data_IF_651551602177
#
_entry.id   IF_651551602177
#
_cell.length_a   1.000
_cell.length_b   1.000
_cell.length_c   1.000
_cell.angle_alpha   90.00
_cell.angle_beta   90.00
_cell.angle_gamma   90.00
#
_symmetry.space_group_name_H-M   'P 1'
#
loop_
_entity.id
_entity.type
_entity.pdbx_description
1 polymer ?
#
# COMPACT_ATOMS: atom_id res chain seq x y z
N UNK A 1 13.58 -15.18 7.50
CA UNK A 1 13.23 -14.74 8.39
C UNK A 1 12.80 -13.29 8.67
N UNK A 2 11.47 -12.75 8.55
CA UNK A 2 10.44 -11.97 8.53
C UNK A 2 9.50 -12.05 7.20
N UNK A 3 8.81 -12.87 6.89
CA UNK A 3 7.56 -12.99 6.22
C UNK A 3 6.65 -13.93 6.34
N UNK A 4 5.74 -13.42 7.77
CA UNK A 4 4.57 -13.37 8.12
C UNK A 4 3.75 -12.09 9.14
N UNK A 5 3.52 -11.20 8.27
CA UNK A 5 2.99 -10.18 8.72
C UNK A 5 2.09 -9.61 7.46
N UNK A 6 0.91 -10.25 6.95
CA UNK A 6 0.11 -9.65 5.88
C UNK A 6 -0.68 -11.01 5.11
N UNK A 7 -1.39 -11.47 6.11
CA UNK A 7 -2.60 -12.65 5.90
C UNK A 7 -3.59 -12.37 7.19
N UNK A 8 -4.11 -11.56 7.39
CA UNK A 8 -5.48 -11.41 8.60
C UNK A 8 -6.07 -10.46 7.61
N UNK A 9 -7.61 -10.98 7.72
CA UNK A 9 -9.08 -10.45 7.31
C UNK A 9 -9.57 -9.78 6.06
N UNK A 10 -10.31 -10.93 5.73
CA UNK A 10 -11.26 -11.23 4.93
C UNK A 10 -11.74 -12.59 4.58
N UNK A 11 -13.14 -12.54 5.01
CA UNK A 11 -15.11 -13.08 5.60
C UNK A 11 -14.66 -13.98 6.23
N UNK A 12 -15.46 -13.68 7.67
CA UNK A 12 -16.24 -14.19 8.36
C UNK A 12 -17.59 -13.55 8.77
N UNK A 13 -18.80 -13.76 8.04
CA UNK A 13 -20.18 -13.66 7.80
C UNK A 13 -21.34 -14.16 7.15
N UNK A 14 -21.56 -15.11 7.57
CA UNK A 14 -22.72 -15.82 7.22
C UNK A 14 -22.79 -17.11 7.56
N UNK A 15 -23.44 -17.83 8.55
CA UNK A 15 -24.66 -17.70 7.89
C UNK A 15 -25.96 -18.23 9.84
N UNK A 16 -27.22 -17.61 10.07
CA UNK A 16 -27.19 -17.93 11.30
C UNK A 16 -28.10 -19.11 11.50
N UNK A 17 -28.34 -18.97 12.77
CA UNK A 17 -28.51 -20.60 13.77
C UNK A 17 -30.24 -20.50 13.65
N UNK A 18 -30.67 -21.42 13.37
CA UNK A 18 -32.18 -22.07 13.64
C UNK A 18 -32.17 -22.29 15.31
N UNK A 19 -32.96 -21.64 16.05
CA UNK A 19 -33.74 -22.16 17.36
C UNK A 19 -34.83 -21.89 17.31
N UNK A 20 -35.92 -23.13 17.62
CA UNK A 20 -37.65 -23.09 17.49
C UNK A 20 -37.82 -22.41 18.98
N UNK A 21 -38.94 -21.62 18.96
CA UNK A 21 -39.10 -21.71 20.64
C UNK A 21 -40.51 -21.63 20.65
N UNK A 22 -41.14 -22.80 21.10
CA UNK A 22 -42.22 -23.19 21.32
C UNK A 22 -43.29 -22.42 21.66
N UNK A 23 -44.77 -22.08 21.23
CA UNK A 23 -46.28 -22.06 21.93
C UNK A 23 -46.09 -22.47 23.02
N UNK A 24 -46.57 -21.31 24.00
CA UNK A 24 -47.58 -22.13 24.59
C UNK A 24 -48.67 -21.00 25.57
N UNK A 25 -50.08 -20.81 25.14
CA UNK A 25 -51.07 -20.49 25.78
C UNK A 25 -51.58 -20.30 26.87
N UNK A 26 -51.55 -18.94 27.54
CA UNK A 26 -52.01 -18.69 28.65
C UNK A 26 -53.17 -17.59 28.33
N UNK A 27 -54.27 -18.08 29.19
CA UNK A 27 -55.75 -16.88 29.01
C UNK A 27 -54.95 -15.57 29.83
N UNK A 28 -55.66 -14.17 29.55
CA UNK A 28 -56.25 -13.27 30.06
C UNK A 28 -56.52 -12.91 31.58
N UNK A 29 -56.07 -11.46 31.89
CA UNK A 29 -57.10 -10.56 31.62
C UNK A 29 -56.45 -9.36 31.78
N UNK A 30 -57.56 -8.61 30.85
CA UNK A 30 -57.87 -7.28 31.14
C UNK A 30 -57.77 -6.24 32.30
N UNK A 31 -57.29 -5.30 32.59
CA UNK A 31 -57.42 -4.52 33.00
C UNK A 31 -57.99 -3.27 32.49
N UNK A 32 -58.91 -2.90 32.69
CA UNK A 32 -59.76 -1.39 32.56
C UNK A 32 -58.40 -0.19 32.85
N UNK A 33 -59.24 0.96 31.81
CA UNK A 33 -58.68 2.49 31.95
C UNK A 33 -57.72 2.53 32.60
N UNK A 34 -57.11 3.03 31.99
CA UNK A 34 -56.06 4.73 32.55
C UNK A 34 -55.97 5.02 31.95
N UNK A 35 -56.48 6.26 30.92
CA UNK A 35 -55.99 7.60 29.99
C UNK A 35 -54.15 8.14 30.43
N UNK A 36 -53.11 6.97 30.36
CA UNK A 36 -51.79 7.72 30.03
C UNK A 36 -51.98 8.62 28.74
N UNK A 37 -52.18 9.84 28.73
CA UNK A 37 -52.07 11.27 28.12
C UNK A 37 -50.61 10.42 27.10
N UNK A 38 -50.54 9.91 26.43
CA UNK A 38 -49.79 10.08 24.90
C UNK A 38 -49.57 11.78 25.31
N UNK A 39 -48.51 12.18 26.48
CA UNK A 39 -48.04 13.80 26.08
C UNK A 39 -47.04 13.18 25.01
N UNK A 40 -47.11 13.09 23.23
CA UNK A 40 -46.59 13.05 22.23
C UNK A 40 -46.51 15.19 22.23
N UNK A 41 -45.39 15.20 23.02
CA UNK A 41 -44.91 16.25 23.14
C UNK A 41 -44.36 16.75 21.45
N UNK A 42 -45.54 17.21 20.57
CA UNK A 42 -44.85 17.68 19.37
C UNK A 42 -43.57 18.57 19.62
N UNK A 43 -42.86 18.14 19.43
CA UNK A 43 -41.40 18.93 18.91
C UNK A 43 -41.63 20.03 18.02
N UNK A 44 -41.46 20.91 18.59
CA UNK A 44 -41.73 21.97 17.65
C UNK A 44 -40.63 22.09 16.76
N UNK A 45 -41.24 22.89 15.24
CA UNK A 45 -40.23 22.63 14.18
C UNK A 45 -38.77 22.85 14.29
N UNK A 46 -38.45 23.65 16.07
CA UNK A 46 -36.62 23.66 16.03
C UNK A 46 -36.29 22.88 17.18
N UNK A 47 -36.71 22.18 17.91
CA UNK A 47 -36.93 21.18 18.37
C UNK A 47 -36.22 20.13 17.61
N UNK A 48 -36.91 20.10 16.66
CA UNK A 48 -36.58 18.72 15.52
C UNK A 48 -35.28 19.09 15.06
N UNK A 49 -34.88 20.53 14.41
CA UNK A 49 -33.98 20.83 13.65
C UNK A 49 -32.67 20.71 14.39
N UNK A 50 -33.07 21.10 16.07
CA UNK A 50 -31.45 20.92 16.85
C UNK A 50 -31.27 19.40 16.81
N UNK A 51 -32.22 18.76 17.15
CA UNK A 51 -31.70 16.98 16.74
C UNK A 51 -31.07 16.94 15.88
N UNK A 52 -31.53 16.81 14.57
CA UNK A 52 -30.68 16.70 13.37
C UNK A 52 -29.74 17.12 13.10
N UNK A 53 -29.61 18.49 13.47
CA UNK A 53 -27.97 19.40 13.13
C UNK A 53 -27.14 18.96 14.32
N UNK A 54 -27.58 18.39 15.75
CA UNK A 54 -26.53 17.35 16.30
C UNK A 54 -26.21 15.99 16.24
N UNK A 55 -27.21 15.41 15.69
CA UNK A 55 -26.82 13.94 14.72
C UNK A 55 -25.71 14.59 13.68
N UNK A 56 -25.89 15.01 12.49
CA UNK A 56 -25.32 15.30 11.83
C UNK A 56 -23.73 15.80 12.32
N UNK A 57 -24.09 16.75 13.26
CA UNK A 57 -22.42 16.92 14.00
C UNK A 57 -21.77 15.80 14.59
N UNK A 58 -22.32 14.48 15.12
CA UNK A 58 -21.89 13.76 15.27
C UNK A 58 -21.44 12.76 14.08
N UNK A 59 -22.20 12.64 13.05
CA UNK A 59 -21.57 11.85 12.05
C UNK A 59 -20.65 12.14 10.97
N UNK A 60 -20.10 13.76 11.36
CA UNK A 60 -19.14 14.53 10.85
C UNK A 60 -17.89 14.78 11.62
N UNK A 61 -17.72 14.54 12.99
CA UNK A 61 -17.18 14.30 13.87
C UNK A 61 -16.74 13.21 13.63
N UNK A 62 -17.13 11.70 13.23
CA UNK A 62 -16.75 10.66 13.22
C UNK A 62 -15.97 10.50 12.21
N UNK A 63 -16.98 10.92 10.85
CA UNK A 63 -15.77 11.20 9.32
C UNK A 63 -14.15 11.78 9.83
N UNK A 64 -14.42 12.45 10.34
CA UNK A 64 -13.31 13.87 10.27
C UNK A 64 -11.92 12.28 11.50
N UNK A 65 -12.54 11.88 12.71
CA UNK A 65 -11.76 11.11 13.64
C UNK A 65 -11.39 10.02 12.70
N UNK A 66 -11.83 9.12 11.63
CA UNK A 66 -11.82 8.51 10.93
C UNK A 66 -10.44 8.74 9.88
N UNK A 67 -10.69 9.87 9.24
CA UNK A 67 -9.56 10.55 9.10
C UNK A 67 -8.29 10.79 9.16
N UNK A 68 -8.69 11.12 10.37
CA UNK A 68 -7.45 11.23 10.66
C UNK A 68 -6.50 10.82 11.58
N UNK A 69 -6.95 9.69 12.23
CA UNK A 69 -6.34 8.44 12.84
C UNK A 69 -6.08 7.32 11.64
N UNK A 70 -6.93 7.18 10.28
CA UNK A 70 -5.97 6.97 9.37
C UNK A 70 -4.87 7.63 8.57
N UNK A 71 -4.94 8.25 8.65
CA UNK A 71 -3.62 9.42 7.99
C UNK A 71 -2.35 10.01 9.19
N UNK A 72 -2.64 9.30 10.16
CA UNK A 72 -1.99 9.65 11.38
C UNK A 72 -0.87 8.30 11.22
N UNK A 73 -1.58 7.26 11.70
CA UNK A 73 -1.30 5.87 11.60
C UNK A 73 -0.22 5.45 9.88
N UNK A 74 -1.01 5.80 9.32
CA UNK A 74 -0.24 5.26 8.04
C UNK A 74 0.65 6.09 7.59
N UNK A 75 1.08 7.50 8.67
CA UNK A 75 1.91 8.50 8.67
C UNK A 75 3.26 7.71 9.51
N UNK A 76 2.71 7.64 10.30
CA UNK A 76 3.82 6.83 11.68
C UNK A 76 4.47 5.45 11.16
N UNK A 77 3.47 4.78 10.89
CA UNK A 77 4.02 3.27 10.10
C UNK A 77 5.03 3.62 9.19
N UNK A 78 4.10 4.43 7.92
CA UNK A 78 5.52 4.94 6.40
C UNK A 78 6.98 5.23 7.00
N UNK A 79 7.03 5.90 8.44
CA UNK A 79 8.22 6.41 8.80
C UNK A 79 8.85 5.47 9.14
N UNK A 80 8.02 4.75 10.29
CA UNK A 80 8.90 3.98 11.09
C UNK A 80 9.95 2.32 9.39
N UNK A 81 8.66 2.37 9.08
CA UNK A 81 9.35 1.40 7.97
C UNK A 81 10.34 2.08 6.90
N UNK A 82 10.25 3.18 6.73
CA UNK A 82 11.77 4.14 6.11
C UNK A 82 12.95 3.97 7.20
N UNK A 83 13.18 4.69 8.51
CA UNK A 83 13.58 4.55 9.26
C UNK A 83 14.50 3.11 9.41
N UNK A 84 13.76 1.75 9.81
CA UNK A 84 14.25 0.78 9.65
C UNK A 84 14.82 0.41 8.09
N UNK A 85 14.58 0.64 7.15
CA UNK A 85 14.93 0.63 5.67
C UNK A 85 16.30 1.63 5.81
N UNK A 86 16.40 2.59 6.02
CA UNK A 86 17.99 3.41 6.20
C UNK A 86 18.72 2.99 7.58
N UNK A 87 18.56 2.49 8.31
CA UNK A 87 19.72 2.11 9.53
C UNK A 87 19.99 0.58 8.90
N UNK A 88 19.36 -0.15 7.73
CA UNK A 88 19.65 -1.19 7.55
C UNK A 88 20.28 -0.93 5.97
N UNK A 89 20.68 0.36 5.80
CA UNK A 89 21.33 0.69 4.31
C UNK A 89 20.53 -0.25 3.21
N UNK A 90 19.26 -0.38 3.34
CA UNK A 90 18.84 -0.57 1.76
C UNK A 90 18.59 0.28 0.86
N UNK A 91 18.95 -0.05 -0.54
CA UNK A 91 18.38 0.95 -1.95
C UNK A 91 18.00 -0.30 -2.42
N UNK A 92 16.33 0.57 -2.71
CA UNK A 92 15.48 0.26 -4.06
C UNK A 92 16.00 1.35 -5.50
N UNK A 93 14.74 0.66 -6.08
CA UNK A 93 14.77 1.16 -7.64
C UNK A 93 15.22 2.89 -7.89
N UNK A 94 14.72 3.98 -7.06
CA UNK A 94 14.95 5.26 -7.07
C UNK A 94 16.63 5.43 -6.44
N UNK A 95 17.67 4.60 -5.70
CA UNK A 95 18.64 5.04 -5.67
C UNK A 95 18.98 5.88 -4.62
N UNK A 96 18.11 6.29 -3.73
CA UNK A 96 18.00 7.21 -2.65
C UNK A 96 19.26 7.28 -1.51
N UNK A 97 19.94 6.42 -1.52
CA UNK A 97 20.78 6.14 -0.05
C UNK A 97 21.94 6.62 -0.67
N UNK A 98 22.48 7.25 -0.07
CA UNK A 98 23.91 7.57 -0.17
C UNK A 98 25.11 6.92 0.43
N UNK A 99 24.83 5.65 1.53
CA UNK A 99 25.80 5.13 2.72
C UNK A 99 25.79 4.30 1.02
N UNK A 100 25.54 4.00 0.71
CA UNK A 100 25.80 2.53 -0.23
C UNK A 100 27.19 2.85 -1.27
N UNK A 101 28.24 2.07 -1.18
CA UNK A 101 29.46 1.88 -1.90
C UNK A 101 29.30 2.46 -3.22
N UNK A 102 30.00 3.26 -3.97
CA UNK A 102 29.85 3.66 -4.90
C UNK A 102 30.38 2.30 -6.21
N UNK A 103 30.76 1.60 -6.08
CA UNK A 103 30.61 0.43 -6.84
C UNK A 103 29.65 -0.84 -6.98
N UNK A 104 28.79 -0.52 -5.66
CA UNK A 104 27.74 -1.32 -5.37
C UNK A 104 26.51 -0.75 -6.26
N UNK A 105 26.58 0.91 -6.27
CA UNK A 105 25.55 1.71 -6.99
C UNK A 105 25.86 1.69 -8.47
N UNK A 106 26.95 1.64 -9.03
CA UNK A 106 26.88 1.36 -10.59
C UNK A 106 26.17 0.27 -10.93
N UNK A 107 26.44 -0.68 -10.37
CA UNK A 107 25.97 -1.95 -10.58
C UNK A 107 25.02 -2.47 -10.59
N UNK A 108 23.74 -2.13 -9.10
CA UNK A 108 22.43 -1.52 -8.78
C UNK A 108 22.18 -0.88 -10.32
N UNK A 109 22.44 0.29 -10.42
CA UNK A 109 22.05 1.11 -11.39
C UNK A 109 21.40 0.50 -12.97
N UNK A 110 22.76 -0.50 -12.90
CA UNK A 110 22.64 -1.20 -14.26
C UNK A 110 21.43 -2.03 -14.25
N UNK A 111 21.58 -2.33 -13.05
CA UNK A 111 20.20 -3.69 -12.59
C UNK A 111 19.10 -3.23 -12.93
N UNK A 112 19.36 -1.75 -12.79
CA UNK A 112 17.58 -1.29 -12.67
C UNK A 112 17.35 -0.56 -13.63
N UNK A 113 18.28 0.52 -13.89
CA UNK A 113 17.66 1.54 -15.18
C UNK A 113 19.10 1.30 -16.72
N UNK A 114 20.71 0.90 -16.31
CA UNK A 114 21.15 0.62 -17.32
C UNK A 114 20.74 -1.13 -17.79
N UNK A 115 22.08 -1.20 -18.56
CA UNK A 115 22.30 -3.28 -18.94
C UNK A 115 23.71 -3.72 -18.16
N UNK A 116 22.94 -3.99 -17.78
CA UNK A 116 24.66 -5.38 -17.14
C UNK A 116 25.33 -5.51 -18.12
N UNK A 117 27.11 -4.65 -18.32
CA UNK A 117 27.78 -5.40 -19.21
C UNK A 117 29.32 -5.71 -18.38
N UNK A 118 30.01 -6.26 -19.30
CA UNK A 118 30.88 -7.31 -19.07
C UNK A 118 32.07 -6.54 -19.76
N UNK A 119 32.86 -5.18 -19.63
CA UNK A 119 33.70 -4.63 -20.12
C UNK A 119 35.23 -5.50 -21.07
N UNK A 120 35.20 -5.52 -22.08
CA UNK A 120 36.32 -6.69 -22.91
C UNK A 120 38.00 -5.78 -22.18
N UNK A 121 38.13 -4.51 -21.49
CA UNK A 121 39.26 -4.75 -20.87
C UNK A 121 39.50 -5.75 -19.71
N UNK A 122 38.51 -6.01 -19.23
CA UNK A 122 38.63 -7.00 -18.16
C UNK A 122 39.43 -8.04 -18.34
N UNK A 123 40.16 -8.64 -17.51
CA UNK A 123 40.52 -9.94 -17.37
C UNK A 123 39.81 -10.76 -17.32
N UNK A 124 39.77 -11.85 -18.21
CA UNK A 124 38.63 -13.19 -17.78
C UNK A 124 38.05 -13.77 -16.30
N UNK A 125 39.11 -13.20 -15.47
CA UNK A 125 38.70 -13.51 -14.33
C UNK A 125 37.96 -12.74 -13.98
N UNK A 126 38.45 -11.41 -14.27
CA UNK A 126 37.70 -10.11 -13.62
C UNK A 126 36.03 -10.18 -14.17
N UNK A 127 35.92 -10.52 -15.16
CA UNK A 127 34.69 -10.46 -16.01
C UNK A 127 33.96 -11.37 -15.50
N UNK A 128 34.04 -12.58 -15.12
CA UNK A 128 33.51 -14.15 -14.53
C UNK A 128 32.80 -13.16 -13.39
N UNK A 129 34.39 -12.71 -12.22
CA UNK A 129 33.85 -12.54 -10.84
C UNK A 129 32.64 -11.27 -11.08
N UNK A 130 32.31 -10.29 -12.07
CA UNK A 130 31.67 -9.21 -12.30
C UNK A 130 30.11 -10.08 -12.67
N UNK A 131 30.39 -10.90 -13.52
CA UNK A 131 29.14 -11.48 -13.86
C UNK A 131 28.42 -12.27 -12.37
N UNK A 132 29.49 -13.19 -12.08
CA UNK A 132 29.12 -13.21 -10.42
C UNK A 132 28.35 -12.49 -9.40
N UNK A 133 28.57 -11.32 -9.57
CA UNK A 133 28.80 -10.30 -8.34
C UNK A 133 26.94 -9.58 -9.05
N UNK A 134 26.82 -9.99 -10.64
CA UNK A 134 25.36 -9.38 -10.53
C UNK A 134 24.46 -10.21 -10.71
N UNK A 135 24.50 -11.73 -11.04
CA UNK A 135 24.09 -12.68 -10.12
C UNK A 135 23.33 -12.42 -9.05
N UNK A 136 24.85 -12.55 -8.15
CA UNK A 136 24.28 -12.46 -6.47
C UNK A 136 23.39 -11.69 -5.88
N UNK A 137 23.91 -10.21 -6.68
CA UNK A 137 22.99 -8.68 -6.46
C UNK A 137 21.77 -8.90 -7.06
N UNK A 138 21.72 -9.58 -7.97
CA UNK A 138 19.68 -9.88 -8.51
C UNK A 138 19.57 -10.85 -7.63
N UNK A 139 19.81 -11.87 -7.61
CA UNK A 139 19.62 -13.12 -6.71
C UNK A 139 18.94 -12.62 -4.84
N UNK A 140 19.87 -12.08 -4.62
CA UNK A 140 19.62 -10.83 -3.04
C UNK A 140 18.32 -10.02 -2.90
N UNK A 141 18.31 -9.51 -3.95
CA UNK A 141 17.49 -8.50 -4.40
C UNK A 141 16.07 -8.88 -4.66
N UNK A 142 15.66 -10.12 -5.36
CA UNK A 142 14.44 -10.30 -5.79
C UNK A 142 14.42 -11.85 -5.45
N UNK A 143 13.40 -12.11 -4.60
CA UNK A 143 12.49 -13.35 -3.91
C UNK A 143 11.80 -14.25 -5.41
N UNK A 144 11.56 -15.29 -4.62
CA UNK A 144 10.92 -16.45 -5.80
C UNK A 144 9.77 -15.82 -6.48
N UNK A 145 8.90 -15.10 -5.87
CA UNK A 145 7.68 -14.06 -6.68
C UNK A 145 8.21 -12.85 -7.26
N UNK A 146 9.12 -12.76 -6.88
CA UNK A 146 9.37 -11.83 -8.20
C UNK A 146 9.07 -11.23 -9.46
N UNK A 147 8.23 -10.62 -9.94
CA UNK A 147 7.98 -10.55 -11.46
C UNK A 147 9.20 -10.62 -12.53
N UNK A 148 10.05 -10.12 -12.19
CA UNK A 148 11.51 -10.12 -12.82
C UNK A 148 12.56 -11.50 -12.48
N UNK A 149 12.37 -11.99 -11.53
CA UNK A 149 12.85 -12.99 -11.10
C UNK A 149 13.47 -13.74 -12.37
N UNK A 150 12.64 -14.49 -13.08
CA UNK A 150 13.36 -15.71 -14.20
C UNK A 150 13.83 -14.77 -14.82
N UNK A 151 13.36 -13.45 -15.46
CA UNK A 151 13.75 -12.84 -16.73
C UNK A 151 15.05 -12.64 -16.56
N UNK A 152 15.27 -11.56 -15.32
CA UNK A 152 16.78 -11.53 -14.68
C UNK A 152 17.80 -12.34 -14.47
N UNK A 153 16.95 -13.46 -13.75
CA UNK A 153 18.20 -15.02 -13.59
C UNK A 153 18.86 -15.48 -14.80
N UNK A 154 17.79 -15.21 -15.63
CA UNK A 154 18.13 -15.93 -17.05
C UNK A 154 19.03 -14.75 -17.98
N UNK A 155 19.32 -13.96 -17.87
CA UNK A 155 20.12 -12.47 -18.89
C UNK A 155 21.02 -12.55 -17.71
N UNK A 156 21.40 -12.81 -16.75
CA UNK A 156 23.00 -12.89 -15.86
C UNK A 156 23.10 -13.95 -15.88
N UNK A 157 23.01 -15.43 -15.94
CA UNK A 157 23.37 -16.50 -16.32
C UNK A 157 23.95 -16.31 -17.65
N UNK A 158 23.20 -15.90 -18.66
CA UNK A 158 23.91 -16.14 -20.20
C UNK A 158 24.99 -14.76 -20.73
N UNK A 159 25.05 -14.07 -19.30
CA UNK A 159 26.52 -12.96 -18.64
C UNK A 159 27.72 -14.14 -18.25
N UNK A 160 27.24 -15.19 -17.50
CA UNK A 160 28.05 -15.67 -16.56
C UNK A 160 28.22 -16.78 -17.72
N UNK A 161 28.20 -17.47 -18.59
CA UNK A 161 28.15 -18.62 -19.58
C UNK A 161 29.19 -17.46 -20.61
N UNK A 162 29.03 -16.44 -20.61
CA UNK A 162 29.79 -15.79 -22.32
C UNK A 162 30.34 -15.07 -21.51
N UNK A 163 30.78 -15.32 -20.47
CA UNK A 163 32.23 -14.20 -20.28
C UNK A 163 33.48 -14.33 -20.93
N UNK A 164 33.77 -15.40 -21.65
CA UNK A 164 34.83 -15.53 -22.27
C UNK A 164 34.96 -14.53 -24.05
N UNK A 165 33.50 -14.29 -24.04
CA UNK A 165 33.52 -13.60 -25.42
C UNK A 165 33.57 -12.07 -25.69
N UNK A 166 32.90 -11.65 -26.46
CA UNK A 166 33.68 -10.01 -26.34
C UNK A 166 32.42 -9.51 -26.57
N UNK A 167 32.43 -8.38 -26.14
CA UNK A 167 30.70 -7.45 -26.03
C UNK A 167 30.15 -7.62 -27.08
N UNK A 168 30.75 -7.39 -28.32
CA UNK A 168 29.43 -7.21 -29.66
C UNK A 168 28.93 -8.72 -29.55
N UNK A 169 29.93 -10.21 -29.81
CA UNK A 169 29.11 -11.48 -29.67
C UNK A 169 28.41 -11.40 -28.52
N UNK A 170 28.49 -11.79 -27.05
CA UNK A 170 27.88 -11.51 -25.89
C UNK A 170 26.46 -10.72 -25.98
N UNK A 171 26.62 -9.70 -26.88
CA UNK A 171 25.13 -8.75 -26.83
C UNK A 171 24.74 -9.75 -27.95
N UNK A 172 24.73 -9.84 -29.05
CA UNK A 172 23.68 -10.61 -30.08
C UNK A 172 23.21 -11.95 -29.05
N UNK A 173 24.07 -12.94 -28.09
CA UNK A 173 23.42 -13.77 -27.65
C UNK A 173 22.54 -13.41 -26.45
N UNK A 174 22.98 -12.46 -25.74
CA UNK A 174 22.18 -11.97 -24.32
C UNK A 174 21.02 -11.20 -24.80
N UNK A 175 21.06 -10.70 -26.13
CA UNK A 175 20.03 -9.76 -26.53
C UNK A 175 18.81 -10.00 -26.01
N UNK A 176 18.15 -11.28 -26.30
CA UNK A 176 16.65 -11.58 -26.39
C UNK A 176 16.35 -11.89 -24.29
N UNK A 177 17.23 -12.14 -24.11
CA UNK A 177 17.04 -12.10 -22.47
C UNK A 177 17.11 -10.88 -21.74
N UNK A 178 17.81 -10.16 -22.08
CA UNK A 178 17.66 -8.96 -21.69
C UNK A 178 16.86 -7.86 -21.93
N UNK A 179 15.98 -8.30 -23.43
CA UNK A 179 15.04 -7.56 -23.46
C UNK A 179 13.67 -8.10 -22.57
N UNK A 180 13.71 -9.09 -22.51
CA UNK A 180 12.61 -9.11 -21.37
C UNK A 180 12.18 -8.70 -19.90
N UNK A 181 14.07 -9.25 -19.43
CA UNK A 181 13.96 -8.72 -18.49
C UNK A 181 13.47 -7.10 -18.01
N UNK A 182 14.05 -6.45 -19.29
CA UNK A 182 13.73 -4.49 -19.53
C UNK A 182 12.60 -4.60 -19.79
N UNK A 183 12.03 -5.45 -20.60
CA UNK A 183 10.81 -4.96 -20.30
C UNK A 183 10.05 -5.01 -19.08
N UNK A 184 10.31 -6.34 -18.36
CA UNK A 184 9.51 -6.73 -16.41
C UNK A 184 10.08 -5.07 -16.25
N UNK A 185 11.45 -4.81 -15.87
CA UNK A 185 11.47 -3.62 -15.14
C UNK A 185 11.28 -2.69 -15.32
N UNK A 186 11.45 -2.02 -16.69
CA UNK A 186 10.52 -0.49 -16.78
C UNK A 186 8.77 -0.75 -16.73
N UNK A 187 8.20 -1.81 -16.23
CA UNK A 187 6.93 -2.58 -15.81
C UNK A 187 7.25 -2.10 -14.53
N UNK A 188 7.92 -2.26 -13.46
CA UNK A 188 8.24 -2.12 -12.26
C UNK A 188 8.23 -0.64 -11.83
N UNK A 189 9.30 -0.25 -12.70
CA UNK A 189 9.39 1.34 -12.37
C UNK A 189 8.16 2.23 -12.82
N UNK A 190 7.18 1.67 -13.88
CA UNK A 190 6.17 2.46 -14.32
C UNK A 190 5.14 2.24 -13.07
N UNK A 191 5.15 1.21 -12.95
CA UNK A 191 4.17 0.44 -11.37
C UNK A 191 4.58 1.37 -10.15
N UNK A 192 5.92 1.64 -10.13
CA UNK A 192 5.99 2.43 -9.03
C UNK A 192 5.89 4.01 -9.10
N UNK A 193 6.11 4.56 -10.38
CA UNK A 193 5.49 5.97 -10.61
C UNK A 193 3.98 6.22 -10.42
N UNK A 194 3.01 4.93 -10.87
CA UNK A 194 1.51 5.09 -10.99
C UNK A 194 1.28 5.24 -9.58
N UNK A 195 1.88 3.90 -8.52
CA UNK A 195 1.73 3.89 -7.39
C UNK A 195 1.27 5.13 -6.10
N UNK A 196 2.85 5.92 -6.53
CA UNK A 196 3.41 7.37 -5.91
C UNK A 196 1.74 8.65 -6.42
N UNK A 197 1.63 8.58 -7.41
CA UNK A 197 0.92 9.43 -8.20
C UNK A 197 -0.54 9.30 -7.62
N UNK A 198 -1.26 8.07 -7.96
CA UNK A 198 -2.41 7.66 -6.80
C UNK A 198 -2.52 7.39 -5.95
N UNK A 199 -1.23 7.44 -4.55
CA UNK A 199 -1.12 8.03 -3.67
C UNK A 199 -1.47 9.02 -3.10
N UNK A 200 -0.87 10.26 -3.73
CA UNK A 200 -1.11 11.46 -3.39
C UNK A 200 -2.18 12.01 -4.17
N UNK A 201 -3.05 11.59 -4.84
CA UNK A 201 -4.42 12.03 -5.67
C UNK A 201 -5.55 11.74 -4.61
N UNK A 202 -5.50 10.49 -3.89
CA UNK A 202 -6.42 9.70 -2.54
C UNK A 202 -6.32 10.74 -1.45
N UNK A 203 -4.81 10.76 -1.26
CA UNK A 203 -4.42 11.99 -0.10
C UNK A 203 -4.98 13.15 -0.40
N UNK A 204 -5.20 14.00 -1.27
CA UNK A 204 -5.65 15.27 -1.37
C UNK A 204 -7.01 15.23 -1.28
N UNK A 205 -7.51 14.30 -1.91
CA UNK A 205 -9.18 13.74 -2.26
C UNK A 205 -9.34 13.96 -1.06
N UNK A 206 -9.09 12.93 -0.12
CA UNK A 206 -9.54 12.77 1.59
C UNK A 206 -9.15 14.37 2.54
N UNK A 207 -7.94 14.52 2.36
CA UNK A 207 -7.65 16.13 2.72
C UNK A 207 -8.69 17.09 2.71
N UNK A 208 -9.25 17.56 1.62
CA UNK A 208 -10.06 18.58 1.12
C UNK A 208 -11.11 17.76 1.51
N UNK A 209 -11.91 16.86 1.26
CA UNK A 209 -13.25 16.14 2.48
C UNK A 209 -13.12 16.59 3.11
N UNK A 210 -12.13 16.32 3.82
CA UNK A 210 -12.17 16.53 5.79
C UNK A 210 -12.36 17.64 5.87
N UNK A 211 -11.60 18.64 4.96
CA UNK A 211 -11.97 20.09 5.19
C UNK A 211 -13.01 20.75 5.26
N UNK A 212 -13.74 20.00 3.91
CA UNK A 212 -15.32 21.02 3.66
C UNK A 212 -15.87 20.00 5.01
N UNK A 213 -15.81 19.26 5.64
CA UNK A 213 -16.46 18.38 6.50
C UNK A 213 -16.10 19.64 7.97
N UNK A 214 -15.46 20.04 8.40
CA UNK A 214 -14.98 20.68 9.10
C UNK A 214 -15.19 21.84 8.95
N UNK A 215 -15.69 22.59 8.12
CA UNK A 215 -16.43 23.94 7.66
C UNK A 215 -17.55 23.85 8.18
N UNK A 216 -18.35 22.91 7.35
CA UNK A 216 -19.59 22.06 7.40
C UNK A 216 -20.03 22.00 9.22
N UNK A 217 -19.14 21.88 10.06
CA UNK A 217 -19.22 21.12 11.65
C UNK A 217 -19.07 22.68 12.11
N UNK A 218 -18.10 23.68 11.74
CA UNK A 218 -18.56 24.76 11.94
C UNK A 218 -20.13 25.72 11.73
N UNK A 219 -20.04 25.51 10.69
CA UNK A 219 -21.55 25.95 10.30
C UNK A 219 -22.78 25.35 11.41
N UNK A 220 -23.03 24.24 11.15
CA UNK A 220 -23.87 23.49 12.50
C UNK A 220 -23.79 24.18 13.73
N UNK A 221 -23.02 24.24 14.11
CA UNK A 221 -22.40 24.43 15.45
C UNK A 221 -23.10 26.03 16.18
N UNK A 222 -22.21 27.47 14.81
CA UNK A 222 -22.83 28.23 14.72
C UNK A 222 -24.38 28.26 15.35
N UNK A 223 -25.25 27.57 13.97
CA UNK A 223 -26.52 27.66 13.46
C UNK A 223 -27.18 27.37 14.95
N UNK A 224 -26.69 26.37 15.97
CA UNK A 224 -26.91 25.48 17.02
C UNK A 224 -27.02 26.89 18.49
N UNK A 225 -26.01 27.81 18.16
CA UNK A 225 -25.17 28.40 19.01
C UNK A 225 -26.04 30.07 19.12
N UNK A 226 -27.19 30.18 18.06
CA UNK A 226 -28.24 31.89 17.51
C UNK A 226 -29.25 30.84 18.23
#
# INVERSE_FOLDING_TARGET
MVSDVLAADRRSSRSEVSLELSLSKRLDPRPTGSLRKREHLEMNAAGRYKEYSQMEIQFIETELKDWFLQRRFGMERNMAIKKTLDENNFTGLSIANASVPDAQKVMWSDLVQGKPELDDSLSNNAKQMKADMYSKMFKDSTDLDHPCRVAGSTYTRCLQESFKEDSSTRKMKCLPSFDAFDACRKGILKQQTEAVENALIKQDIADRRAKALFERRQILLDSLNR
#
